data_IF_579217501852
#
_entry.id   IF_579217501852
#
_cell.length_a   1.000
_cell.length_b   1.000
_cell.length_c   1.000
_cell.angle_alpha   90.00
_cell.angle_beta   90.00
_cell.angle_gamma   90.00
#
_symmetry.space_group_name_H-M   'P 1'
#
loop_
_entity.id
_entity.type
_entity.pdbx_description
1 polymer ?
#
# COMPACT_ATOMS: atom_id res chain seq x y z
N UNK A 1 -3.66 -1.88 -6.67
CA UNK A 1 -4.06 -0.32 -7.24
C UNK A 1 -2.57 -0.14 -8.15
N UNK A 2 -2.46 0.69 -8.52
CA UNK A 2 -0.98 1.22 -9.03
C UNK A 2 -1.23 2.47 -9.16
N UNK A 3 0.02 3.39 -9.05
CA UNK A 3 0.25 5.34 -8.87
C UNK A 3 -0.44 5.98 -9.64
N UNK A 4 0.16 5.38 -11.02
CA UNK A 4 -0.81 6.11 -12.17
C UNK A 4 -2.07 5.61 -12.47
N UNK A 5 -2.59 4.39 -12.12
CA UNK A 5 -3.88 4.01 -12.45
C UNK A 5 -4.89 4.94 -12.01
N UNK A 6 -5.64 5.58 -12.46
CA UNK A 6 -7.00 6.67 -12.07
C UNK A 6 -8.12 5.67 -12.51
N UNK A 7 -9.62 6.12 -11.48
CA UNK A 7 -10.62 5.72 -12.38
C UNK A 7 -11.08 6.70 -13.10
N UNK A 8 -11.47 6.78 -14.36
CA UNK A 8 -12.58 7.47 -15.61
C UNK A 8 -13.88 7.84 -14.91
N UNK A 9 -14.43 9.16 -15.00
CA UNK A 9 -15.93 9.03 -14.75
C UNK A 9 -16.74 7.84 -14.84
N UNK A 10 -16.51 6.89 -15.97
CA UNK A 10 -16.88 5.92 -16.52
C UNK A 10 -16.75 4.70 -15.59
N UNK A 11 -15.66 4.82 -14.66
CA UNK A 11 -15.41 3.78 -13.36
C UNK A 11 -14.40 2.68 -14.23
N UNK A 12 -13.75 3.60 -15.21
CA UNK A 12 -13.09 2.03 -16.37
C UNK A 12 -11.47 2.55 -15.92
N UNK A 13 -10.59 1.52 -15.77
CA UNK A 13 -9.33 2.09 -14.86
C UNK A 13 -8.44 2.82 -16.65
N UNK A 14 -7.91 3.99 -16.63
CA UNK A 14 -6.97 5.28 -17.12
C UNK A 14 -5.72 4.98 -16.71
N UNK A 15 -4.38 5.26 -17.66
CA UNK A 15 -2.99 4.77 -17.88
C UNK A 15 -2.93 3.80 -17.38
N UNK A 16 -3.64 2.45 -17.85
CA UNK A 16 -2.78 1.32 -17.46
C UNK A 16 -1.52 0.92 -18.05
N UNK A 17 -1.41 1.49 -19.45
CA UNK A 17 -0.62 1.35 -19.95
C UNK A 17 0.81 2.27 -19.73
N UNK A 18 0.55 3.10 -18.79
CA UNK A 18 1.91 3.76 -18.41
C UNK A 18 2.57 3.20 -17.47
N UNK A 19 1.40 2.68 -16.12
CA UNK A 19 1.63 1.83 -15.12
C UNK A 19 2.41 0.47 -15.39
N UNK A 20 2.12 0.04 -16.78
CA UNK A 20 2.91 -0.98 -17.33
C UNK A 20 4.27 -0.52 -17.78
N UNK A 21 4.43 0.25 -18.12
CA UNK A 21 5.90 0.85 -18.81
C UNK A 21 6.52 1.25 -17.88
N UNK A 22 6.28 2.01 -16.32
CA UNK A 22 6.77 2.96 -15.79
C UNK A 22 7.03 1.60 -14.67
N UNK A 23 6.37 0.03 -14.65
CA UNK A 23 6.64 -0.63 -13.40
C UNK A 23 7.97 -1.72 -14.26
N UNK A 24 8.02 -1.72 -15.55
CA UNK A 24 8.65 -2.96 -16.29
C UNK A 24 9.62 -2.83 -15.53
N UNK A 25 10.41 -1.62 -15.56
CA UNK A 25 12.19 -1.50 -14.53
C UNK A 25 11.99 -1.47 -13.39
N UNK A 26 10.97 -1.31 -12.17
CA UNK A 26 10.63 -1.08 -11.21
C UNK A 26 10.94 -2.42 -10.21
N UNK A 27 11.95 -1.94 -8.92
CA UNK A 27 12.18 -3.60 -9.06
C UNK A 27 11.35 -3.54 -7.41
N UNK A 28 10.48 -4.48 -6.99
CA UNK A 28 10.15 -4.77 -5.87
C UNK A 28 10.88 -4.88 -4.68
N UNK A 29 10.54 -3.74 -3.93
CA UNK A 29 11.56 -3.51 -2.00
C UNK A 29 11.82 -5.26 -1.68
N UNK A 30 10.59 -6.05 -1.62
CA UNK A 30 10.49 -7.03 -0.91
C UNK A 30 10.92 -8.55 -1.56
N UNK A 31 10.45 -9.14 -2.48
CA UNK A 31 10.88 -10.05 -3.65
C UNK A 31 11.99 -9.73 -4.60
N UNK A 32 12.53 -8.47 -4.48
CA UNK A 32 13.91 -7.84 -5.67
C UNK A 32 13.17 -8.48 -7.01
N UNK A 33 11.91 -8.77 -7.50
CA UNK A 33 11.73 -9.21 -8.89
C UNK A 33 11.32 -7.77 -9.61
N UNK A 34 11.18 -7.82 -11.01
CA UNK A 34 10.45 -6.34 -11.46
C UNK A 34 9.19 -6.24 -11.83
N UNK A 35 8.33 -5.01 -11.87
CA UNK A 35 7.15 -5.09 -12.06
C UNK A 35 6.73 -4.51 -11.20
N UNK A 36 7.02 -4.05 -9.92
CA UNK A 36 6.56 -3.47 -9.08
C UNK A 36 5.97 -1.67 -9.02
N UNK A 37 4.79 -1.77 -8.83
CA UNK A 37 4.14 -0.55 -9.23
C UNK A 37 3.23 0.38 -7.91
N UNK A 38 3.54 -0.31 -6.58
CA UNK A 38 3.13 0.37 -5.56
C UNK A 38 4.05 0.96 -4.56
N UNK A 39 4.16 2.41 -4.44
CA UNK A 39 5.39 3.25 -3.60
C UNK A 39 4.92 3.83 -2.60
N UNK A 40 6.14 3.68 -1.83
CA UNK A 40 5.85 4.36 -0.17
C UNK A 40 5.25 5.42 -0.16
N UNK A 41 4.33 6.11 0.34
CA UNK A 41 3.79 7.53 -0.07
C UNK A 41 4.77 8.56 0.45
N UNK A 42 5.64 8.06 1.58
CA UNK A 42 6.46 9.03 2.08
C UNK A 42 7.50 9.80 0.57
N UNK A 43 7.84 11.20 0.82
CA UNK A 43 7.93 11.62 -0.83
C UNK A 43 9.54 11.13 -1.22
N UNK A 44 10.32 10.80 0.05
CA UNK A 44 11.74 10.73 -0.32
C UNK A 44 12.17 9.10 -0.52
N UNK A 45 11.08 8.86 0.04
CA UNK A 45 11.08 6.82 0.32
C UNK A 45 10.77 6.54 -1.48
N UNK A 46 11.76 5.69 -1.81
CA UNK A 46 12.12 4.77 -3.12
C UNK A 46 12.24 2.95 -3.18
N UNK A 47 11.17 3.09 -1.62
CA UNK A 47 10.30 1.32 -2.01
C UNK A 47 9.26 1.00 -2.49
N UNK A 48 8.90 0.46 -3.30
CA UNK A 48 7.76 0.29 -4.15
C UNK A 48 7.98 -1.32 -4.43
N UNK A 49 6.66 -1.52 -4.39
CA UNK A 49 6.12 -2.87 -4.30
C UNK A 49 5.14 -3.61 -4.84
N UNK A 50 5.14 -4.87 -5.54
CA UNK A 50 3.88 -5.54 -5.85
C UNK A 50 2.49 -5.71 -4.76
N UNK A 51 1.59 -5.69 -5.12
CA UNK A 51 0.43 -5.33 -3.88
C UNK A 51 0.47 -6.56 -3.12
N UNK A 52 0.50 -8.26 -3.42
CA UNK A 52 0.74 -9.10 -3.10
C UNK A 52 1.76 -9.00 -1.62
N UNK A 53 3.05 -8.24 -2.33
CA UNK A 53 3.97 -8.58 -1.30
C UNK A 53 3.95 -7.38 -0.78
N UNK A 54 3.53 -6.16 -0.87
CA UNK A 54 3.03 -5.40 0.19
C UNK A 54 2.57 -5.70 1.55
N UNK A 55 1.60 -6.39 1.30
CA UNK A 55 1.34 -7.61 2.66
C UNK A 55 2.09 -8.46 3.46
N UNK A 56 2.78 -8.96 2.71
CA UNK A 56 3.98 -9.62 3.12
C UNK A 56 5.16 -8.60 3.59
N UNK A 57 5.54 -7.88 3.53
CA UNK A 57 6.48 -7.09 3.89
C UNK A 57 5.88 -6.21 4.90
N UNK A 58 4.99 -5.85 5.68
CA UNK A 58 4.68 -5.72 6.92
C UNK A 58 4.43 -4.13 6.46
N UNK A 59 4.25 -3.87 5.15
CA UNK A 59 3.44 -2.19 5.02
C UNK A 59 2.15 -2.11 5.69
N UNK A 60 2.19 -0.83 6.23
CA UNK A 60 1.03 -0.48 6.02
C UNK A 60 0.06 -0.10 4.93
N UNK A 61 -0.91 -0.35 4.79
CA UNK A 61 -2.13 -0.34 3.78
C UNK A 61 -3.36 0.64 3.74
N UNK A 62 -3.28 1.61 3.26
CA UNK A 62 -4.79 2.08 2.88
C UNK A 62 -5.57 2.18 2.00
N UNK A 63 -6.60 1.25 2.64
CA UNK A 63 -7.27 1.20 0.95
C UNK A 63 -7.96 1.97 0.78
N UNK A 64 -8.75 2.58 1.18
CA UNK A 64 -9.85 3.82 0.96
C UNK A 64 -8.64 4.67 0.08
N UNK A 65 -7.33 5.73 0.85
CA UNK A 65 -7.07 6.22 0.22
C UNK A 65 -5.99 5.76 -1.23
N UNK A 66 -5.44 4.79 -1.27
CA UNK A 66 -5.02 3.91 -2.06
C UNK A 66 -3.34 4.23 -1.80
N UNK A 67 -3.08 4.35 -0.69
CA UNK A 67 -1.45 4.39 -0.09
C UNK A 67 -1.08 3.52 0.70
N UNK A 68 0.37 3.60 0.64
CA UNK A 68 1.22 2.38 1.48
C UNK A 68 2.38 3.61 2.08
N UNK A 69 2.81 2.36 3.34
CA UNK A 69 3.96 3.11 4.17
C UNK A 69 4.42 1.98 4.61
N UNK A 70 5.57 2.09 3.82
CA UNK A 70 7.19 0.69 4.22
C UNK A 70 7.52 0.67 5.89
N UNK A 71 7.44 -0.35 6.20
CA UNK A 71 8.09 -0.79 7.60
C UNK A 71 8.57 0.70 8.21
N UNK A 72 9.83 1.16 7.28
CA UNK A 72 10.89 2.24 7.94
C UNK A 72 9.58 3.62 8.17
N UNK A 73 8.59 3.56 7.61
CA UNK A 73 7.54 4.93 8.02
C UNK A 73 6.20 4.71 8.29
N UNK A 74 5.92 3.97 8.91
CA UNK A 74 4.62 2.82 9.45
C UNK A 74 4.04 3.78 10.24
N UNK A 75 4.59 4.29 11.20
CA UNK A 75 5.04 5.48 12.49
C UNK A 75 3.26 6.46 12.09
N UNK A 76 4.11 6.81 10.46
CA UNK A 76 2.78 8.12 9.95
C UNK A 76 1.66 7.88 9.54
N UNK A 77 1.20 6.40 9.67
CA UNK A 77 0.11 5.75 9.30
C UNK A 77 -1.35 6.18 10.43
N UNK A 78 -1.09 6.15 11.88
CA UNK A 78 -1.94 6.85 12.40
C UNK A 78 -2.48 8.36 12.00
N UNK A 79 -1.38 9.10 11.83
CA UNK A 79 -2.21 11.11 11.81
C UNK A 79 -2.27 10.69 9.90
N UNK A 80 -1.49 9.83 9.09
CA UNK A 80 -2.21 9.83 7.48
C UNK A 80 -3.48 9.53 7.65
N UNK A 81 -3.57 8.07 8.15
CA UNK A 81 -5.15 7.88 7.64
C UNK A 81 -5.85 7.44 8.83
N UNK A 82 -5.77 8.11 10.04
CA UNK A 82 -6.51 7.83 11.64
C UNK A 82 -7.50 6.59 11.30
N UNK A 83 -8.48 6.65 11.72
CA UNK A 83 -9.18 5.03 12.02
C UNK A 83 -9.05 3.88 11.05
N UNK A 84 -8.49 4.07 9.93
CA UNK A 84 -8.26 3.19 8.90
C UNK A 84 -6.85 2.68 9.26
N UNK A 85 -6.36 3.25 10.61
CA UNK A 85 -5.29 2.63 11.04
C UNK A 85 -5.56 1.51 12.19
N UNK A 86 -6.57 1.83 12.40
CA UNK A 86 -6.91 1.04 14.02
C UNK A 86 -7.40 -0.75 13.27
N UNK A 87 -6.96 -1.59 14.48
CA UNK A 87 -7.26 -3.08 14.30
C UNK A 87 -9.05 -2.55 13.88
N UNK A 88 -9.64 -3.20 12.99
CA UNK A 88 -11.14 -3.31 13.30
C UNK A 88 -11.80 -4.12 14.26
N UNK A 89 -11.32 -5.18 14.93
CA UNK A 89 -11.82 -5.75 16.56
C UNK A 89 -11.56 -4.66 17.30
N UNK A 90 -10.65 -3.98 17.45
CA UNK A 90 -10.75 -3.38 19.40
C UNK A 90 -10.20 -1.64 18.73
N UNK A 91 -10.78 -1.45 17.64
CA UNK A 91 -10.37 0.44 17.20
C UNK A 91 -9.49 0.85 17.66
N UNK A 92 -7.83 0.12 17.84
CA UNK A 92 -6.63 0.89 18.04
C UNK A 92 -5.91 0.25 17.13
N UNK A 93 -4.62 1.52 17.18
CA UNK A 93 -3.35 1.15 15.55
C UNK A 93 -2.80 -0.34 16.72
N UNK A 94 -2.88 -0.20 17.88
CA UNK A 94 -1.74 -0.96 18.47
C UNK A 94 -0.39 -1.11 18.07
N UNK A 95 0.34 -2.27 17.62
CA UNK A 95 1.75 -2.65 16.96
C UNK A 95 1.52 -2.59 15.49
N UNK A 96 1.59 -1.21 15.07
CA UNK A 96 1.30 -1.09 13.19
C UNK A 96 2.12 -2.20 12.54
N UNK A 97 3.49 -2.80 13.38
CA UNK A 97 4.18 -3.58 12.41
C UNK A 97 3.66 -5.24 12.47
N UNK A 98 3.11 -5.66 13.30
CA UNK A 98 2.23 -6.34 13.93
C UNK A 98 0.74 -6.50 13.29
N UNK A 99 0.11 -5.82 12.64
CA UNK A 99 -0.69 -5.40 11.69
C UNK A 99 -1.06 -6.54 10.58
N UNK A 100 -2.17 -7.18 10.79
CA UNK A 100 -2.54 -7.76 9.58
C UNK A 100 -3.23 -7.34 8.35
N UNK A 101 -3.37 -6.82 7.39
CA UNK A 101 -4.17 -6.24 6.54
C UNK A 101 -4.97 -7.27 5.67
N UNK A 102 -6.02 -7.11 5.51
CA UNK A 102 -6.89 -8.65 4.80
C UNK A 102 -7.21 -7.68 3.54
N UNK A 103 -6.43 -8.25 2.22
CA UNK A 103 -6.40 -7.77 0.53
C UNK A 103 -7.70 -7.98 -0.10
N UNK A 104 -9.25 -8.50 0.94
CA UNK A 104 -10.44 -8.77 0.71
C UNK A 104 -11.21 -7.76 0.89
N UNK A 105 -11.27 -7.30 2.18
CA UNK A 105 -11.95 -6.13 2.77
C UNK A 105 -11.04 -4.77 2.91
N UNK A 106 -9.66 -4.85 3.14
CA UNK A 106 -9.15 -3.21 2.99
C UNK A 106 -8.94 -3.21 5.17
N UNK A 107 -9.35 -4.19 5.66
CA UNK A 107 -9.44 -4.03 6.88
C UNK A 107 -8.26 -4.46 7.95
N UNK A 108 -7.82 -3.80 8.64
CA UNK A 108 -6.13 -4.27 9.75
C UNK A 108 -7.42 -5.46 11.23
N UNK A 109 -6.19 -6.02 11.04
CA UNK A 109 -6.20 -6.90 12.48
C UNK A 109 -5.01 -7.32 13.70
N UNK A 110 -4.85 -7.19 14.41
CA UNK A 110 -3.51 -7.62 15.50
C UNK A 110 -3.47 -8.89 15.25
N UNK A 111 -2.02 -9.33 15.38
CA UNK A 111 -1.50 -10.38 14.60
C UNK A 111 -1.86 -11.45 15.79
#
# INVERSE_FOLDING_TARGET
WSLEVCQTEEQLPANVDKAVVSGSTKRCAYCKHLGATIKCCEEKCTHIYHYPCAAGAGTFQDFNNFTLLCPDHIDQAPLRSKEEANCAVCDSPGDLLDQLFCTTCGQHYHG
#
